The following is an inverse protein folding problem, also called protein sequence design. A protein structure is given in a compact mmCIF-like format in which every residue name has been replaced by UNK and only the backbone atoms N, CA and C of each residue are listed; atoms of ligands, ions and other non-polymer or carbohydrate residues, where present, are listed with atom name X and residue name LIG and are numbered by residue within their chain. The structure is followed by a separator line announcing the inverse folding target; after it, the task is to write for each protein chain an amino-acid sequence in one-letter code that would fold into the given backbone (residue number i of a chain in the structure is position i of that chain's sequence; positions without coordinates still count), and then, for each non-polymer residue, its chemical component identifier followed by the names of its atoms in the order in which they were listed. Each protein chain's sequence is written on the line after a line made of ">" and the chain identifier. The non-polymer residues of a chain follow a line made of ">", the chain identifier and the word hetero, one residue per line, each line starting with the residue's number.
data_IF_749766839861
#
_entry.id   IF_749766839861
#
_cell.length_a   1.000
_cell.length_b   1.000
_cell.length_c   1.000
_cell.angle_alpha   90.00
_cell.angle_beta   90.00
_cell.angle_gamma   90.00
#
_symmetry.space_group_name_H-M   'P 1'
#
loop_
_entity.id
_entity.type
_entity.pdbx_description
1 polymer ?
#
# COMPACT_ATOMS: atom_id res chain seq x y z
N UNK A 1 10.31 -13.33 -0.46
CA UNK A 1 10.97 -12.24 -1.16
C UNK A 1 10.03 -11.98 -1.86
N UNK A 2 9.30 -10.45 -2.11
CA UNK A 2 8.26 -10.19 -2.97
C UNK A 2 9.32 -9.53 -4.24
N UNK A 3 9.45 -10.68 -4.88
CA UNK A 3 10.06 -10.60 -6.37
C UNK A 3 8.98 -10.31 -7.29
N UNK A 4 9.33 -9.44 -8.20
CA UNK A 4 8.46 -8.69 -9.38
C UNK A 4 8.29 -9.81 -10.21
N UNK A 5 6.88 -9.93 -10.06
CA UNK A 5 6.22 -10.96 -10.51
C UNK A 5 6.59 -11.02 -12.20
N UNK A 6 6.72 -12.63 -13.13
CA UNK A 6 7.52 -12.58 -14.00
C UNK A 6 6.77 -12.27 -15.19
N UNK A 7 7.04 -11.24 -15.97
CA UNK A 7 6.26 -10.70 -17.69
C UNK A 7 5.10 -11.50 -18.23
N UNK A 8 3.78 -11.25 -18.50
CA UNK A 8 3.30 -11.83 -19.27
C UNK A 8 2.88 -11.25 -20.35
N UNK A 9 2.37 -12.08 -21.32
CA UNK A 9 1.42 -11.30 -22.57
C UNK A 9 0.01 -10.47 -22.70
N UNK A 10 -0.16 -11.08 -21.29
CA UNK A 10 -1.55 -9.94 -20.90
C UNK A 10 -1.41 -8.87 -20.26
N UNK A 11 -0.09 -8.32 -19.92
CA UNK A 11 0.17 -7.55 -19.15
C UNK A 11 -0.55 -6.07 -19.48
N UNK A 12 -1.10 -5.13 -19.17
CA UNK A 12 -1.45 -3.77 -18.95
C UNK A 12 -0.10 -2.91 -19.17
N UNK A 13 0.07 -2.04 -20.09
CA UNK A 13 1.44 -1.35 -19.99
C UNK A 13 1.15 -0.31 -20.41
N UNK A 14 1.26 0.89 -19.91
CA UNK A 14 1.04 2.04 -20.27
C UNK A 14 2.32 3.28 -19.57
N UNK A 15 2.00 4.44 -19.71
CA UNK A 15 3.00 5.44 -19.57
C UNK A 15 1.87 6.58 -18.45
N UNK A 16 1.97 7.23 -17.36
CA UNK A 16 1.56 8.08 -16.29
C UNK A 16 2.53 8.90 -15.71
N UNK A 17 2.66 10.33 -16.74
CA UNK A 17 3.30 11.20 -16.58
C UNK A 17 4.50 10.92 -16.70
N UNK A 18 4.58 10.23 -17.65
CA UNK A 18 6.33 9.83 -17.57
C UNK A 18 6.92 8.52 -17.43
N UNK A 19 6.13 8.15 -16.18
CA UNK A 19 6.25 6.64 -15.62
C UNK A 19 5.76 5.27 -16.08
N UNK A 20 6.38 4.61 -16.69
CA UNK A 20 6.05 3.28 -17.23
C UNK A 20 5.08 2.71 -16.07
N UNK A 21 3.96 2.34 -16.48
CA UNK A 21 2.85 1.37 -15.32
C UNK A 21 2.64 0.41 -16.05
N UNK A 22 2.83 -0.87 -15.22
CA UNK A 22 2.88 -2.23 -16.00
C UNK A 22 1.59 -3.08 -14.78
N UNK A 23 0.32 -3.41 -15.22
CA UNK A 23 -0.74 -3.78 -14.52
C UNK A 23 -0.81 -5.29 -14.87
N UNK A 24 -0.22 -6.57 -14.06
CA UNK A 24 -0.80 -8.00 -13.94
C UNK A 24 -1.94 -8.40 -13.80
N UNK A 25 -2.54 -8.97 -14.85
CA UNK A 25 -4.04 -9.89 -14.94
C UNK A 25 -4.56 -10.41 -13.50
N UNK A 26 -3.30 -10.79 -12.58
CA UNK A 26 -3.92 -11.36 -11.37
C UNK A 26 -4.05 -10.41 -10.52
N UNK A 27 -3.75 -8.88 -10.80
CA UNK A 27 -4.55 -7.83 -10.03
C UNK A 27 -5.94 -7.64 -10.17
N UNK A 28 -6.48 -8.01 -11.46
CA UNK A 28 -8.12 -7.87 -11.84
C UNK A 28 -8.84 -9.18 -11.43
N UNK A 29 -7.93 -10.20 -11.54
CA UNK A 29 -8.77 -11.80 -10.78
C UNK A 29 -8.79 -11.61 -9.08
N UNK A 30 -7.90 -11.12 -8.05
CA UNK A 30 -7.83 -10.84 -7.01
C UNK A 30 -8.85 -9.72 -6.76
N UNK A 31 -8.99 -8.36 -7.34
CA UNK A 31 -9.77 -7.59 -7.25
C UNK A 31 -11.25 -8.15 -7.23
N UNK A 32 -12.07 -8.78 -8.43
CA UNK A 32 -12.84 -8.93 -8.55
C UNK A 32 -13.72 -10.52 -7.39
N UNK A 33 -12.41 -10.93 -6.91
CA UNK A 33 -12.83 -12.71 -5.92
C UNK A 33 -12.83 -11.39 -4.45
N UNK A 34 -12.18 -10.62 -4.68
CA UNK A 34 -12.55 -9.92 -2.85
C UNK A 34 -13.96 -8.75 -3.08
N UNK A 35 -13.87 -8.85 -4.23
CA UNK A 35 -15.38 -7.59 -4.66
C UNK A 35 -16.49 -8.16 -4.70
N UNK A 36 -16.69 -9.92 -4.66
CA UNK A 36 -17.90 -10.84 -5.13
C UNK A 36 -18.65 -11.16 -3.62
N UNK A 37 -19.26 -9.93 -3.61
CA UNK A 37 -20.19 -9.74 -2.43
C UNK A 37 -21.61 -10.30 -2.72
N UNK A 38 -21.89 -10.42 -4.23
CA UNK A 38 -22.84 -11.03 -4.44
C UNK A 38 -24.01 -9.87 -5.17
N UNK A 39 -23.21 -8.54 -5.19
CA UNK A 39 -24.01 -7.40 -6.00
C UNK A 39 -23.05 -6.93 -7.15
N UNK A 40 -23.65 -7.13 -8.25
CA UNK A 40 -23.34 -7.18 -9.84
C UNK A 40 -22.55 -5.45 -9.76
N UNK A 41 -22.63 -3.96 -9.12
CA UNK A 41 -22.25 -2.99 -9.17
C UNK A 41 -20.84 -2.91 -8.40
N UNK A 42 -21.00 -3.99 -7.06
CA UNK A 42 -19.59 -3.76 -6.19
C UNK A 42 -18.41 -4.68 -7.48
N UNK A 43 -18.71 -5.89 -8.08
CA UNK A 43 -18.16 -6.33 -9.05
C UNK A 43 -17.16 -5.75 -9.88
N UNK A 44 -17.89 -4.17 -10.74
CA UNK A 44 -16.74 -3.37 -11.28
C UNK A 44 -16.55 -2.37 -10.78
N UNK A 45 -17.19 -1.92 -9.12
CA UNK A 45 -17.14 -0.93 -8.57
C UNK A 45 -15.41 -1.32 -7.65
N UNK A 46 -15.72 -2.48 -7.24
CA UNK A 46 -14.38 -2.61 -6.46
C UNK A 46 -13.05 -2.64 -6.98
N UNK A 47 -13.08 -3.47 -7.81
CA UNK A 47 -11.74 -3.77 -9.04
C UNK A 47 -11.06 -2.31 -9.19
N UNK A 48 -11.75 -1.26 -10.16
CA UNK A 48 -11.85 -0.23 -10.12
C UNK A 48 -11.02 0.94 -9.29
N UNK A 49 -11.98 0.53 -7.70
CA UNK A 49 -11.59 1.65 -6.88
C UNK A 49 -10.28 0.97 -6.57
N UNK A 50 -10.24 -0.24 -6.75
CA UNK A 50 -8.56 -0.67 -6.19
C UNK A 50 -7.63 -0.42 -6.95
N UNK A 51 -7.65 -0.27 -7.90
CA UNK A 51 -7.07 0.14 -9.39
C UNK A 51 -6.83 1.23 -9.25
N UNK A 52 -7.24 2.39 -9.43
CA UNK A 52 -7.19 3.87 -8.69
C UNK A 52 -6.47 3.91 -7.81
N UNK A 53 -6.57 3.50 -6.74
CA UNK A 53 -6.09 3.94 -5.17
C UNK A 53 -5.01 3.50 -5.17
N UNK A 54 -4.33 1.98 -5.39
CA UNK A 54 -3.34 1.78 -5.86
C UNK A 54 -2.40 2.28 -6.60
N UNK A 55 -3.14 2.50 -7.94
CA UNK A 55 -1.92 3.67 -8.52
C UNK A 55 -1.63 4.72 -8.47
N UNK A 56 -2.81 5.34 -7.31
CA UNK A 56 -2.35 7.04 -6.89
C UNK A 56 -1.43 6.96 -5.70
N UNK A 57 -1.37 5.90 -5.06
CA UNK A 57 -0.39 5.38 -4.00
C UNK A 57 0.92 4.99 -4.79
N UNK A 58 0.94 4.55 -5.39
CA UNK A 58 2.27 4.41 -6.37
C UNK A 58 3.00 5.27 -6.74
N UNK A 59 2.37 6.09 -7.79
CA UNK A 59 2.63 6.99 -8.30
C UNK A 59 3.43 8.21 -7.36
N UNK A 60 2.49 8.12 -5.91
CA UNK A 60 2.72 8.76 -5.34
C UNK A 60 4.72 8.78 -4.46
N UNK A 61 4.55 7.19 -4.55
CA UNK A 61 6.39 7.39 -4.28
C UNK A 61 6.95 7.73 -5.83
N UNK A 62 6.61 7.28 -6.95
CA UNK A 62 7.13 7.17 -8.34
C UNK A 62 7.74 8.83 -8.19
N UNK A 63 6.73 10.03 -8.16
CA UNK A 63 6.71 11.18 -8.24
C UNK A 63 7.66 11.47 -7.21
N UNK A 64 8.40 11.12 -6.28
CA UNK A 64 9.12 11.69 -5.29
C UNK A 64 10.04 10.86 -5.38
N UNK A 65 10.23 9.98 -5.88
CA UNK A 65 11.46 9.44 -6.68
C UNK A 65 12.19 9.81 -7.73
N UNK A 66 11.25 10.05 -8.81
CA UNK A 66 11.51 11.31 -9.89
C UNK A 66 12.35 12.52 -9.25
N UNK A 67 11.83 13.08 -8.40
CA UNK A 67 12.25 14.20 -7.65
C UNK A 67 13.79 14.53 -7.57
N UNK A 68 14.11 13.38 -6.91
CA UNK A 68 15.46 12.68 -6.54
C UNK A 68 16.10 12.73 -7.69
N UNK A 69 15.81 12.46 -8.70
CA UNK A 69 16.56 11.86 -10.01
C UNK A 69 16.35 10.53 -10.36
N UNK A 70 15.54 9.65 -9.82
CA UNK A 70 15.68 8.24 -9.83
C UNK A 70 14.60 8.40 -11.16
N UNK A 71 14.66 6.72 -11.69
CA UNK A 71 13.61 6.32 -12.78
C UNK A 71 12.52 5.27 -12.06
N UNK A 72 11.59 5.66 -11.85
CA UNK A 72 10.80 4.99 -11.16
C UNK A 72 10.04 3.98 -12.31
N UNK A 73 9.57 3.10 -11.99
CA UNK A 73 8.41 1.94 -13.18
C UNK A 73 7.86 1.43 -11.52
N UNK A 74 6.25 1.35 -12.32
CA UNK A 74 5.60 1.10 -11.09
C UNK A 74 4.82 -0.38 -11.84
N UNK A 75 4.47 -1.35 -10.96
CA UNK A 75 4.26 -2.37 -11.30
C UNK A 75 3.03 -2.66 -10.31
N UNK A 76 1.71 -2.75 -10.73
CA UNK A 76 0.74 -3.36 -9.80
C UNK A 76 0.23 -4.99 -10.11
N UNK A 77 0.14 -5.90 -8.84
CA UNK A 77 0.25 -7.78 -8.68
C UNK A 77 -0.95 -7.59 -7.25
N UNK A 78 -1.43 -9.02 -7.53
CA UNK A 78 -1.97 -9.48 -6.66
C UNK A 78 -2.36 -8.52 -5.42
N UNK A 79 -1.23 -8.57 -4.33
CA UNK A 79 -1.27 -7.56 -3.17
C UNK A 79 -1.18 -6.36 -3.06
N UNK A 80 -1.36 -5.25 -4.23
CA UNK A 80 -0.16 -4.35 -3.92
C UNK A 80 0.15 -3.66 -5.59
N UNK A 81 0.62 -3.11 -5.06
CA UNK A 81 1.80 -2.26 -6.26
C UNK A 81 3.17 -2.15 -5.49
N UNK A 82 3.99 -2.02 -6.99
CA UNK A 82 5.88 -1.95 -6.28
C UNK A 82 6.06 -0.90 -7.40
N UNK A 83 6.05 0.41 -6.90
CA UNK A 83 7.22 1.30 -7.83
C UNK A 83 8.80 1.02 -6.77
N UNK A 84 9.26 0.56 -8.36
CA UNK A 84 10.89 -0.08 -8.30
C UNK A 84 11.55 1.16 -8.69
N UNK A 85 12.60 1.60 -7.99
CA UNK A 85 13.18 2.44 -8.63
C UNK A 85 14.19 1.57 -10.06
N UNK A 86 14.27 1.98 -11.06
CA UNK A 86 15.85 1.50 -11.93
C UNK A 86 17.05 1.16 -11.25
N UNK A 87 17.11 0.19 -10.61
CA UNK A 87 18.56 -0.42 -10.28
C UNK A 87 19.71 -0.72 -11.26
N UNK A 88 19.34 -1.23 -12.72
CA UNK A 88 19.86 -2.28 -13.69
C UNK A 88 19.78 -1.68 -14.94
N UNK A 89 20.43 0.30 -14.93
CA UNK A 89 21.29 0.43 -15.97
C UNK A 89 22.21 1.56 -15.74
N UNK A 90 23.55 0.92 -15.32
CA UNK A 90 24.61 1.66 -15.54
C UNK A 90 25.70 0.60 -16.28
N UNK A 91 25.39 0.95 -17.81
CA UNK A 91 26.30 0.24 -18.40
C UNK A 91 28.09 -0.02 -17.97
N UNK A 92 28.65 0.98 -17.56
CA UNK A 92 29.81 1.26 -16.63
C UNK A 92 29.80 1.26 -15.40
N UNK A 93 29.91 0.27 -15.01
CA UNK A 93 29.82 0.32 -13.14
C UNK A 93 30.07 1.45 -12.26
N UNK A 94 29.14 2.09 -12.43
CA UNK A 94 28.97 3.48 -11.66
C UNK A 94 28.16 3.37 -10.21
N UNK A 95 28.40 3.69 -8.84
CA UNK A 95 27.61 3.62 -7.95
C UNK A 95 26.60 4.39 -7.98
N UNK A 96 25.85 3.48 -7.07
CA UNK A 96 24.31 4.05 -6.84
C UNK A 96 24.36 5.31 -6.75
N UNK A 97 22.99 6.03 -7.12
CA UNK A 97 22.72 7.44 -6.69
C UNK A 97 22.70 7.00 -4.90
N UNK A 98 23.20 7.97 -4.32
CA UNK A 98 23.31 7.70 -2.80
C UNK A 98 22.19 8.82 -2.56
N UNK A 99 20.96 8.02 -3.03
CA UNK A 99 19.72 9.27 -1.84
C UNK A 99 20.09 8.83 -0.70
N UNK A 100 19.58 9.54 0.29
CA UNK A 100 20.46 9.51 1.66
C UNK A 100 19.20 8.69 2.68
N UNK A 101 18.96 8.38 3.44
CA UNK A 101 17.93 7.48 4.48
C UNK A 101 16.87 8.67 4.49
N UNK A 102 16.86 10.07 4.47
CA UNK A 102 16.05 10.75 4.64
C UNK A 102 14.95 10.85 3.33
N UNK A 103 15.96 10.81 2.19
CA UNK A 103 14.94 10.54 0.63
C UNK A 103 14.49 9.61 0.45
N UNK A 104 14.72 8.68 1.29
CA UNK A 104 14.10 7.49 1.27
C UNK A 104 12.63 7.35 2.45
N UNK A 105 12.88 7.63 3.52
CA UNK A 105 11.53 7.79 4.27
C UNK A 105 10.33 8.82 3.87
N UNK A 106 10.86 10.16 2.68
CA UNK A 106 10.39 11.05 2.03
C UNK A 106 9.60 10.34 0.56
N UNK A 107 10.04 9.27 0.26
CA UNK A 107 9.60 8.97 -0.99
C UNK A 107 8.73 7.53 -0.28
N UNK A 108 9.49 7.31 0.37
CA UNK A 108 8.23 5.50 1.20
C UNK A 108 6.87 6.55 1.78
N UNK A 109 7.08 7.93 2.22
CA UNK A 109 6.05 8.76 3.07
C UNK A 109 5.46 8.72 1.88
N UNK A 110 5.79 9.06 0.41
CA UNK A 110 4.90 9.82 -0.30
C UNK A 110 3.90 8.63 -1.11
N UNK A 111 3.70 7.79 -1.06
CA UNK A 111 2.75 6.71 -1.47
C UNK A 111 1.51 6.92 -0.48
N UNK A 112 1.66 6.78 0.90
CA UNK A 112 0.66 7.02 2.03
C UNK A 112 -0.14 8.44 1.74
N UNK A 113 1.00 9.17 1.82
CA UNK A 113 0.22 10.89 1.54
C UNK A 113 -0.49 11.21 0.39
N UNK A 114 -0.29 10.23 -1.16
CA UNK A 114 -1.13 10.60 -2.14
C UNK A 114 -2.25 10.26 -1.87
N UNK A 115 -2.17 9.04 -1.18
CA UNK A 115 -3.78 8.35 -0.61
C UNK A 115 -4.40 9.07 0.15
N UNK A 116 -3.94 9.61 1.36
CA UNK A 116 -4.46 10.36 2.21
C UNK A 116 -5.06 11.97 1.22
N UNK A 117 -4.03 12.06 0.36
CA UNK A 117 -4.20 13.20 -0.50
C UNK A 117 -5.56 13.23 -1.01
N UNK A 118 -5.72 11.83 -1.72
CA UNK A 118 -7.34 11.32 -2.69
C UNK A 118 -8.30 11.28 -1.65
N UNK A 119 -7.78 10.96 -0.32
CA UNK A 119 -8.87 10.67 0.62
C UNK A 119 -9.90 11.98 1.18
N UNK A 120 -8.51 13.26 1.11
CA UNK A 120 -9.06 14.53 0.95
C UNK A 120 -9.95 15.23 0.62
N UNK A 121 -9.25 14.62 -0.75
CA UNK A 121 -10.48 15.51 -1.98
C UNK A 121 -11.66 14.61 -1.98
N UNK A 122 -11.91 13.64 -1.50
CA UNK A 122 -13.33 13.33 -1.69
C UNK A 122 -13.62 13.15 -0.53
N UNK A 123 -13.37 13.91 0.52
CA UNK A 123 -13.88 14.03 1.94
C UNK A 123 -14.35 15.58 1.59
N UNK A 124 -14.01 16.28 0.77
CA UNK A 124 -13.97 17.78 0.38
C UNK A 124 -15.14 18.02 -0.49
N UNK A 125 -15.55 16.79 -1.53
CA UNK A 125 -16.52 16.50 -2.41
C UNK A 125 -17.61 16.18 -1.43
N UNK A 126 -17.47 15.21 -0.52
CA UNK A 126 -19.19 15.10 0.57
C UNK A 126 -19.33 16.33 1.11
N UNK A 127 -18.47 16.98 1.84
CA UNK A 127 -18.72 18.67 2.32
C UNK A 127 -19.26 19.46 1.24
N UNK A 128 -18.69 19.25 0.25
CA UNK A 128 -19.02 20.55 -0.83
C UNK A 128 -20.84 20.43 -1.61
N UNK A 129 -20.80 19.21 -1.35
CA UNK A 129 -22.12 18.58 -1.94
C UNK A 129 -23.29 18.81 -1.13
N UNK A 130 -22.80 19.11 0.25
CA UNK A 130 -24.20 19.43 1.36
C UNK A 130 -23.94 17.90 2.77
N UNK A 131 -23.39 17.19 2.10
CA UNK A 131 -23.12 15.44 3.21
C UNK A 131 -22.58 15.63 4.26
N UNK A 132 -22.07 14.64 5.17
CA UNK A 132 -21.61 14.77 6.43
C UNK A 132 -20.80 13.72 6.75
N UNK A 133 -19.54 13.82 7.67
CA UNK A 133 -18.95 12.93 7.80
C UNK A 133 -19.40 13.06 9.80
N UNK A 134 -19.43 11.40 10.02
CA UNK A 134 -19.78 11.10 11.22
C UNK A 134 -18.19 10.84 12.22
N UNK A 135 -17.08 10.73 12.72
CA UNK A 135 -16.48 10.20 13.36
C UNK A 135 -16.82 9.65 14.59
N UNK A 136 -16.61 8.51 14.58
CA UNK A 136 -16.91 7.48 16.06
C UNK A 136 -15.48 6.68 16.63
N UNK A 137 -15.05 7.21 17.39
CA UNK A 137 -13.54 6.37 17.83
C UNK A 137 -14.00 5.01 18.80
N UNK A 138 -14.92 5.28 18.90
CA UNK A 138 -15.58 3.76 19.71
C UNK A 138 -15.37 2.56 18.35
N UNK A 139 -15.48 3.11 17.16
CA UNK A 139 -15.87 2.17 16.12
C UNK A 139 -14.52 1.53 15.45
N UNK A 140 -13.39 1.39 15.80
CA UNK A 140 -12.13 1.00 15.62
C UNK A 140 -12.30 -0.12 15.07
N UNK A 141 -11.73 -0.46 14.38
CA UNK A 141 -10.61 0.84 13.14
C UNK A 141 -11.25 1.59 11.76
N UNK A 142 -12.96 1.09 11.67
CA UNK A 142 -13.64 2.11 10.72
C UNK A 142 -14.47 3.14 11.31
N UNK A 143 -13.56 3.85 12.39
CA UNK A 143 -14.06 4.71 13.16
C UNK A 143 -15.03 6.29 12.41
N UNK A 144 -15.21 6.23 11.47
CA UNK A 144 -16.24 7.20 10.48
C UNK A 144 -17.72 6.77 9.72
N UNK A 145 -18.18 7.53 9.42
CA UNK A 145 -19.91 6.81 8.50
C UNK A 145 -20.20 8.52 8.07
N UNK A 146 -19.88 8.18 6.39
CA UNK A 146 -20.01 9.33 5.73
C UNK A 146 -21.41 9.41 5.00
N UNK A 147 -22.44 10.09 4.73
CA UNK A 147 -23.19 10.22 3.87
C UNK A 147 -23.47 11.66 3.25
N UNK A 148 -23.73 11.28 1.62
CA UNK A 148 -23.56 12.59 0.75
C UNK A 148 -25.10 13.01 0.76
N UNK A 149 -25.33 14.14 0.58
CA UNK A 149 -26.53 14.79 0.46
C UNK A 149 -27.19 14.67 -1.05
N UNK A 150 -26.50 14.43 -2.14
CA UNK A 150 -26.87 14.41 -3.01
C UNK A 150 -25.73 13.30 -3.85
N UNK A 151 -26.73 11.97 -4.50
CA UNK A 151 -26.40 11.48 -4.74
C UNK A 151 -27.03 10.20 -5.18
N UNK A 152 -26.48 9.20 -6.33
CA UNK A 152 -27.01 7.37 -6.71
C UNK A 152 -26.67 6.85 -5.54
N UNK A 153 -27.36 5.79 -5.14
CA UNK A 153 -26.73 4.37 -4.37
C UNK A 153 -25.24 4.24 -4.49
N UNK A 154 -24.91 4.37 -5.93
CA UNK A 154 -23.57 3.56 -6.00
C UNK A 154 -22.47 5.10 -6.22
N UNK A 155 -22.79 5.99 -6.37
CA UNK A 155 -21.63 7.23 -5.90
C UNK A 155 -21.71 6.88 -4.31
N UNK A 156 -22.50 6.88 -3.76
CA UNK A 156 -22.22 6.35 -2.12
C UNK A 156 -21.49 5.56 -1.80
N UNK A 157 -21.99 4.14 -2.56
CA UNK A 157 -20.64 2.83 -2.59
C UNK A 157 -19.36 3.02 -2.95
N UNK A 158 -19.24 4.24 -4.08
CA UNK A 158 -18.21 4.31 -4.89
C UNK A 158 -17.29 5.16 -3.80
N UNK A 159 -17.70 6.31 -2.92
CA UNK A 159 -17.25 7.10 -2.21
C UNK A 159 -16.77 6.81 -1.15
N UNK A 160 -17.96 5.87 -0.15
CA UNK A 160 -17.82 4.48 0.82
C UNK A 160 -15.88 3.75 0.73
N UNK A 161 -16.09 3.01 -0.78
CA UNK A 161 -15.21 2.36 -1.05
C UNK A 161 -13.36 3.08 -1.28
N UNK A 162 -13.45 4.32 -1.79
CA UNK A 162 -12.69 5.34 -2.30
C UNK A 162 -11.79 5.54 -0.74
N UNK A 163 -12.84 5.69 0.38
CA UNK A 163 -12.52 6.74 1.46
C UNK A 163 -11.86 4.90 2.62
N UNK A 164 -12.56 4.35 2.30
CA UNK A 164 -12.01 2.78 3.17
C UNK A 164 -10.80 2.47 2.61
N UNK A 165 -10.48 2.57 1.16
CA UNK A 165 -8.93 2.01 0.71
C UNK A 165 -8.14 3.07 0.93
N UNK A 166 -8.64 4.42 0.86
CA UNK A 166 -7.27 5.26 0.65
C UNK A 166 -6.63 5.94 2.30
N UNK A 167 -7.74 5.76 3.48
CA UNK A 167 -7.94 5.92 4.81
C UNK A 167 -7.25 4.33 5.89
N UNK A 168 -8.16 3.58 5.08
CA UNK A 168 -7.69 2.54 6.21
C UNK A 168 -6.50 1.35 5.77
N UNK A 169 -6.55 0.86 4.11
CA UNK A 169 -5.59 0.63 3.63
C UNK A 169 -3.65 1.56 3.88
N UNK A 170 -4.25 2.90 3.89
CA UNK A 170 -3.18 3.73 3.96
C UNK A 170 -2.50 3.83 5.06
N UNK A 171 -3.56 3.56 6.01
CA UNK A 171 -3.06 3.17 7.71
C UNK A 171 -2.38 2.22 7.97
N UNK A 172 -3.13 0.86 7.54
CA UNK A 172 -2.46 -0.53 7.66
C UNK A 172 -1.42 -0.24 6.75
N UNK A 173 -0.90 0.41 5.57
CA UNK A 173 0.26 0.27 5.03
C UNK A 173 1.39 1.18 6.09
N UNK A 174 1.03 2.20 6.74
CA UNK A 174 2.12 2.89 7.62
C UNK A 174 2.48 1.75 9.07
N UNK A 175 1.68 0.83 9.11
CA UNK A 175 2.25 -0.03 10.53
C UNK A 175 3.60 -0.65 10.25
N UNK A 176 4.66 -1.02 11.39
CA UNK A 176 6.16 -0.92 11.00
C UNK A 176 6.00 -2.78 11.06
N UNK A 177 5.15 -3.01 9.48
CA UNK A 177 5.79 -4.26 9.43
C UNK A 177 5.87 -4.45 7.55
N UNK A 178 7.05 -5.46 7.55
CA UNK A 178 7.48 -5.92 6.14
C UNK A 178 7.07 -6.41 5.61
N UNK A 179 6.28 -6.17 4.05
CA UNK A 179 6.88 -5.17 3.13
C UNK A 179 6.05 -3.82 2.97
N UNK A 180 5.33 -3.52 4.00
CA UNK A 180 4.23 -2.20 3.91
C UNK A 180 5.15 -1.39 4.46
N UNK A 181 4.89 -0.02 3.81
CA UNK A 181 5.46 0.89 3.88
C UNK A 181 6.23 1.72 5.13
N UNK A 182 5.18 1.09 6.02
CA UNK A 182 5.79 1.88 7.78
C UNK A 182 7.06 0.70 7.91
N UNK A 183 6.62 -0.47 7.60
CA UNK A 183 7.82 -1.35 7.86
C UNK A 183 9.20 -1.14 6.87
N UNK A 184 9.33 -0.27 5.87
CA UNK A 184 10.31 -0.11 5.16
C UNK A 184 10.79 1.71 5.87
N UNK A 185 9.96 2.26 6.43
CA UNK A 185 10.54 3.63 7.46
C UNK A 185 10.96 2.79 8.74
N UNK A 186 10.52 2.09 9.39
CA UNK A 186 10.91 1.46 10.39
C UNK A 186 12.64 0.85 10.20
N UNK A 187 12.62 0.43 9.13
CA UNK A 187 13.84 -0.11 8.65
C UNK A 187 15.20 0.71 8.59
N UNK A 188 14.52 1.75 7.75
CA UNK A 188 15.33 3.09 7.40
C UNK A 188 16.08 3.84 8.83
N UNK A 189 14.61 3.93 9.67
CA UNK A 189 15.18 4.85 10.83
C UNK A 189 15.80 3.96 11.69
N UNK A 190 15.89 2.77 12.06
CA UNK A 190 16.59 1.89 13.06
C UNK A 190 17.42 1.61 12.66
N UNK A 191 18.50 1.82 11.41
CA UNK A 191 19.71 1.67 10.27
C UNK A 191 20.35 2.80 10.54
N UNK A 192 19.96 3.94 10.10
CA UNK A 192 20.39 4.67 10.86
C UNK A 192 20.71 5.16 11.95
N UNK A 193 20.27 4.63 13.41
CA UNK A 193 21.58 4.13 14.50
C UNK A 193 22.66 3.20 14.39
N UNK A 194 22.09 2.13 13.58
CA UNK A 194 23.02 0.49 13.52
C UNK A 194 22.66 0.33 12.19
N UNK A 195 23.51 0.28 11.38
CA UNK A 195 23.23 -0.40 9.61
C UNK A 195 22.89 -1.98 10.19
N UNK A 196 23.45 -3.04 10.85
CA UNK A 196 23.63 -4.16 11.03
C UNK A 196 22.24 -4.66 12.34
N UNK A 197 22.23 -4.08 13.01
CA UNK A 197 20.67 -4.41 14.41
C UNK A 197 19.94 -3.40 13.75
N UNK A 198 19.91 -2.82 13.32
CA UNK A 198 18.53 -2.02 12.71
C UNK A 198 17.87 -2.70 11.50
N UNK A 199 18.55 -3.70 10.66
CA UNK A 199 17.65 -4.83 9.78
C UNK A 199 17.12 -5.80 10.63
N UNK A 200 17.61 -6.31 12.12
CA UNK A 200 17.24 -7.46 12.75
C UNK A 200 16.54 -6.38 13.14
N UNK A 201 16.61 -5.71 14.39
CA UNK A 201 15.48 -4.85 15.18
C UNK A 201 14.07 -5.09 14.17
N UNK A 202 14.24 -4.17 13.34
CA UNK A 202 13.26 -3.97 12.24
C UNK A 202 12.38 -5.30 11.50
N UNK A 203 13.01 -6.03 11.87
CA UNK A 203 12.36 -7.32 11.30
C UNK A 203 11.81 -8.19 12.67
N UNK A 204 12.57 -8.10 13.73
CA UNK A 204 11.67 -7.96 14.82
C UNK A 204 10.41 -7.29 15.21
N UNK A 205 10.46 -6.31 15.25
CA UNK A 205 9.46 -5.76 15.11
C UNK A 205 8.11 -5.82 14.32
N UNK A 206 8.75 -6.27 12.67
CA UNK A 206 7.73 -6.43 11.67
C UNK A 206 6.83 -7.93 12.28
N UNK A 207 7.88 -8.69 12.90
CA UNK A 207 7.12 -10.25 13.19
C UNK A 207 6.09 -9.63 14.67
N UNK A 208 6.41 -8.99 15.32
CA UNK A 208 5.47 -8.71 16.75
C UNK A 208 4.46 -7.69 16.35
N UNK A 209 4.48 -6.70 15.61
CA UNK A 209 3.49 -5.91 14.86
C UNK A 209 2.41 -6.85 13.93
N UNK A 210 3.00 -7.47 13.22
CA UNK A 210 2.23 -8.55 12.21
C UNK A 210 1.53 -9.47 13.54
N UNK A 211 2.12 -10.47 14.20
CA UNK A 211 1.56 -11.75 15.06
C UNK A 211 0.16 -10.68 15.78
N UNK A 212 0.65 -9.49 16.35
CA UNK A 212 -0.56 -8.60 17.43
C UNK A 212 -2.13 -8.07 16.43
N UNK A 213 -1.44 -8.13 15.33
CA UNK A 213 -2.72 -7.40 14.02
C UNK A 213 -3.23 -8.64 13.91
N UNK A 214 -2.63 -10.04 13.66
CA UNK A 214 -3.22 -11.23 13.21
C UNK A 214 -4.10 -11.67 14.49
N UNK A 215 -3.52 -11.79 15.52
CA UNK A 215 -4.33 -12.34 16.63
C UNK A 215 -5.40 -11.19 16.98
N UNK A 216 -5.44 -9.77 16.67
CA UNK A 216 -6.38 -8.96 16.57
C UNK A 216 -7.47 -9.31 15.71
N UNK A 217 -7.08 -9.45 14.49
CA UNK A 217 -8.27 -9.81 13.84
C UNK A 217 -8.77 -11.35 13.69
N UNK A 218 -8.38 -12.26 14.21
CA UNK A 218 -8.42 -13.19 14.50
C UNK A 218 -9.94 -13.71 15.74
N UNK A 219 -9.35 -12.85 16.78
CA UNK A 219 -10.41 -13.27 18.01
C UNK A 219 -10.86 -11.82 18.19
N UNK A 220 -11.28 -10.65 17.50
CA UNK A 220 -12.03 -9.64 18.17
C UNK A 220 -12.58 -9.21 16.44
N UNK A 221 -12.33 -9.68 15.40
CA UNK A 221 -13.00 -9.00 14.18
C UNK A 221 -13.19 -10.15 13.20
N UNK A 222 -12.68 -11.23 13.42
CA UNK A 222 -13.65 -12.62 12.40
C UNK A 222 -12.84 -12.04 11.30
N UNK A 223 -12.04 -11.36 11.05
CA UNK A 223 -11.37 -11.15 9.47
C UNK A 223 -10.32 -12.24 9.03
N UNK A 224 -11.13 -13.16 9.13
CA UNK A 224 -10.00 -14.15 8.14
C UNK A 224 -8.86 -13.94 7.62
N UNK A 225 -9.49 -13.18 6.70
CA UNK A 225 -8.21 -12.61 5.55
C UNK A 225 -7.55 -11.88 6.11
N UNK A 226 -7.73 -10.94 7.08
CA UNK A 226 -6.37 -10.24 7.71
C UNK A 226 -5.32 -10.83 8.35
N UNK A 227 -6.40 -11.86 9.15
CA UNK A 227 -5.59 -12.92 9.92
C UNK A 227 -4.63 -13.66 9.16
N UNK A 228 -4.69 -14.20 8.08
CA UNK A 228 -4.00 -15.04 7.33
C UNK A 228 -2.91 -13.91 6.97
N UNK A 229 -3.30 -13.01 6.11
CA UNK A 229 -2.13 -11.79 5.90
C UNK A 229 -1.23 -11.48 6.34
N UNK A 230 -1.31 -11.05 7.44
CA UNK A 230 -0.38 -10.60 8.63
C UNK A 230 0.23 -11.73 9.27
N UNK A 231 -0.48 -12.82 9.62
CA UNK A 231 -0.13 -14.37 9.93
C UNK A 231 1.20 -14.38 8.87
N UNK A 232 1.03 -14.49 7.15
CA UNK A 232 2.23 -14.61 6.52
C UNK A 232 3.35 -13.27 6.62
N UNK A 233 2.92 -12.35 6.52
CA UNK A 233 3.75 -11.48 7.27
C UNK A 233 5.11 -11.62 8.14
N UNK A 234 4.21 -12.05 9.31
CA UNK A 234 4.83 -12.40 10.38
C UNK A 234 5.70 -13.54 10.24
N UNK A 235 5.30 -14.77 9.12
CA UNK A 235 6.22 -16.26 9.08
C UNK A 235 6.76 -15.05 8.16
N UNK A 236 7.14 -14.56 6.76
CA UNK A 236 7.90 -14.24 5.92
C UNK A 236 9.03 -12.85 6.90
N UNK A 237 8.99 -12.40 7.58
CA UNK A 237 9.65 -11.48 8.35
C UNK A 237 10.40 -12.41 9.24
N UNK A 238 10.46 -13.11 10.23
CA UNK A 238 10.84 -14.41 10.91
C UNK A 238 11.54 -15.69 9.85
N UNK A 239 11.27 -16.03 8.84
CA UNK A 239 11.75 -16.95 8.07
C UNK A 239 12.50 -15.90 7.57
N UNK A 240 12.98 -14.49 7.09
CA UNK A 240 13.81 -13.54 6.70
C UNK A 240 15.23 -13.85 7.80
N UNK A 241 15.08 -13.44 9.37
CA UNK A 241 15.56 -13.51 10.21
C UNK A 241 16.38 -14.81 10.29
N UNK A 242 15.90 -16.14 9.99
CA UNK A 242 16.66 -17.01 10.03
C UNK A 242 17.62 -17.38 9.05
N UNK A 243 17.28 -16.96 7.94
CA UNK A 243 18.25 -17.11 6.50
C UNK A 243 19.02 -16.33 6.50
N UNK A 244 19.36 -15.12 7.26
CA UNK A 244 20.00 -13.94 7.27
C UNK A 244 21.84 -14.55 8.02
N UNK A 245 22.58 -14.58 7.70
CA UNK A 245 23.66 -15.12 8.36
C UNK A 245 24.47 -13.35 8.86
N UNK A 246 23.66 -13.37 10.38
CA UNK A 246 23.57 -11.89 10.95
C UNK A 246 24.48 -12.31 12.48
N UNK A 247 25.44 -12.64 11.88
CA UNK A 247 26.57 -13.06 12.87
C UNK A 247 27.82 -11.61 12.82
#
# INVERSE_FOLDING_TARGET
>A
MLSEPPTTAYDLRFSLLGIPVRVHPFFWLVGVILGASGDRTALILWPSVLFVSILVHEMGHALIMRYFGLRPRVVLYSFGGLAIPDSDYSPFGGSRPRIGPLERILYTLAGPGAGFMLAALVVMFILLTGGHIDLNLAKFPLFWREKLAVGSPELQSLVSMLLYVNIFWGLVNLLPVYPLDGGQIARELMTLKDPWKGIVNSLWLSVFTSAAVAGWALFKTDHIFIALMFGMFAYSSYATLERGSWH
#
